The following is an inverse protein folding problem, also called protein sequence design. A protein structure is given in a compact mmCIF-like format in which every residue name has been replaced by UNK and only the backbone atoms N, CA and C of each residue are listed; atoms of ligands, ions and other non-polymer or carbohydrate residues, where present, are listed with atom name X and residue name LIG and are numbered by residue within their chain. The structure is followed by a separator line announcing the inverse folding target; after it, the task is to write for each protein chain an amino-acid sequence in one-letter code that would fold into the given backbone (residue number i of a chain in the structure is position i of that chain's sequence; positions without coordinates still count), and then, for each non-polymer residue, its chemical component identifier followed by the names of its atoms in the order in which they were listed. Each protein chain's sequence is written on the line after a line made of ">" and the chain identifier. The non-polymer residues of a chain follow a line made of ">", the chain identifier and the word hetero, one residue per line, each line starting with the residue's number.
data_IF_335879866074
#
_entry.id   IF_335879866074
#
_cell.length_a   1.000
_cell.length_b   1.000
_cell.length_c   1.000
_cell.angle_alpha   90.00
_cell.angle_beta   90.00
_cell.angle_gamma   90.00
#
_symmetry.space_group_name_H-M   'P 1'
#
loop_
_entity.id
_entity.type
_entity.pdbx_description
1 polymer ?
#
# COMPACT_ATOMS: atom_id res chain seq x y z
N UNK A 1 12.43 47.16 26.24
CA UNK A 1 11.37 45.78 26.54
C UNK A 1 10.60 45.42 25.95
N UNK A 2 10.39 44.89 25.04
CA UNK A 2 9.47 44.36 24.13
C UNK A 2 9.12 42.85 25.06
N UNK A 3 7.97 43.17 25.20
CA UNK A 3 6.90 42.36 25.32
C UNK A 3 6.40 41.25 24.08
N UNK A 4 6.96 40.46 23.86
CA UNK A 4 6.44 39.63 22.51
C UNK A 4 6.15 38.11 23.43
N UNK A 5 4.82 38.52 22.06
CA UNK A 5 3.40 37.23 22.07
C UNK A 5 2.95 36.79 23.58
N UNK A 6 1.93 37.30 24.14
CA UNK A 6 1.51 36.75 24.88
C UNK A 6 0.22 35.67 24.40
N UNK A 7 0.50 34.25 25.38
CA UNK A 7 -0.34 33.39 25.07
C UNK A 7 -1.82 32.67 25.76
N UNK A 8 -3.10 33.12 25.35
CA UNK A 8 -3.95 32.98 26.42
C UNK A 8 -4.39 31.75 26.23
N UNK A 9 -5.09 31.24 27.11
CA UNK A 9 -5.64 30.22 27.14
C UNK A 9 -7.07 29.70 28.45
N UNK A 10 -8.10 29.77 28.28
CA UNK A 10 -9.10 29.45 29.44
C UNK A 10 -8.83 27.74 29.74
N UNK A 11 -8.45 27.94 31.04
CA UNK A 11 -8.03 26.48 32.06
C UNK A 11 -9.59 25.86 32.09
N UNK A 12 -10.61 26.74 33.16
CA UNK A 12 -11.81 26.15 33.30
C UNK A 12 -12.68 27.23 32.67
N UNK A 13 -14.03 26.62 32.48
CA UNK A 13 -15.07 28.04 32.57
C UNK A 13 -16.41 27.42 33.64
N UNK A 14 -16.85 28.07 34.38
CA UNK A 14 -18.07 27.28 35.00
C UNK A 14 -18.91 28.84 35.11
N UNK A 15 -19.80 28.56 35.22
CA UNK A 15 -21.06 29.70 35.53
C UNK A 15 -20.97 31.35 35.81
N UNK A 16 -20.19 31.42 36.89
CA UNK A 16 -19.52 32.20 37.42
C UNK A 16 -17.93 32.66 37.07
N UNK A 17 -17.30 32.07 36.85
CA UNK A 17 -16.11 32.26 37.06
C UNK A 17 -15.28 31.32 36.09
N UNK A 18 -13.99 32.33 35.10
CA UNK A 18 -13.31 31.62 34.67
C UNK A 18 -11.88 31.17 34.46
N UNK A 19 -11.35 30.86 34.57
CA UNK A 19 -9.80 30.50 34.81
C UNK A 19 -9.07 30.46 33.54
N UNK A 20 -7.84 31.48 34.17
CA UNK A 20 -7.05 31.59 32.89
C UNK A 20 -5.79 31.70 32.53
N UNK A 21 -4.81 31.32 31.62
CA UNK A 21 -3.74 31.07 31.93
C UNK A 21 -2.82 32.08 30.91
N UNK A 22 -1.93 33.17 31.22
CA UNK A 22 -1.11 34.09 30.11
C UNK A 22 0.30 33.45 30.55
N UNK A 23 0.14 33.11 29.31
CA UNK A 23 2.11 32.85 29.12
C UNK A 23 2.59 34.23 28.45
N UNK A 24 4.40 34.65 28.67
CA UNK A 24 4.46 35.40 27.99
C UNK A 24 6.27 35.59 28.16
N UNK A 25 6.80 36.00 27.31
CA UNK A 25 8.21 36.20 27.56
C UNK A 25 8.73 37.64 26.99
N UNK A 26 9.66 38.11 28.34
CA UNK A 26 10.58 38.79 28.29
C UNK A 26 12.05 38.68 27.38
N UNK A 27 12.20 39.64 26.70
CA UNK A 27 13.51 39.57 25.97
C UNK A 27 14.18 40.68 26.72
N UNK A 28 15.37 39.84 26.91
CA UNK A 28 16.67 40.53 27.73
C UNK A 28 18.13 40.26 26.88
N UNK A 29 18.89 40.97 27.10
CA UNK A 29 20.21 41.26 25.88
C UNK A 29 20.93 40.05 26.59
N UNK A 30 20.78 39.14 27.79
CA UNK A 30 21.53 38.11 28.10
C UNK A 30 20.78 37.05 28.37
N UNK A 31 19.71 36.74 28.45
CA UNK A 31 18.61 35.48 28.58
C UNK A 31 17.11 35.83 28.77
N UNK A 32 16.31 35.10 28.19
CA UNK A 32 15.41 35.56 27.87
C UNK A 32 14.21 35.10 29.36
N UNK A 33 13.51 35.82 29.25
CA UNK A 33 12.31 35.39 31.25
C UNK A 33 11.18 34.67 30.53
N UNK A 34 10.61 33.93 30.98
CA UNK A 34 9.44 33.37 30.82
C UNK A 34 8.49 33.40 32.45
N UNK A 35 7.06 33.72 31.86
CA UNK A 35 6.27 33.81 32.98
C UNK A 35 4.83 33.46 32.43
N UNK A 36 4.37 32.63 33.51
CA UNK A 36 2.91 32.66 33.64
C UNK A 36 2.07 32.84 34.76
N UNK A 37 1.18 33.30 34.51
CA UNK A 37 -0.08 34.22 35.14
C UNK A 37 -1.55 33.00 34.96
N UNK A 38 -1.41 32.55 36.63
CA UNK A 38 -2.93 31.55 36.27
C UNK A 38 -3.89 32.78 37.35
N UNK A 39 -4.94 32.86 36.63
CA UNK A 39 -6.04 33.92 37.08
C UNK A 39 -7.22 33.06 37.51
N UNK A 40 -7.88 33.85 38.00
CA UNK A 40 -9.27 33.25 38.27
C UNK A 40 -10.61 34.71 38.42
N UNK A 41 -11.18 34.58 37.36
CA UNK A 41 -11.83 36.68 36.99
C UNK A 41 -12.98 35.68 37.18
N UNK A 42 -14.15 36.36 37.46
CA UNK A 42 -15.98 36.88 37.39
C UNK A 42 -16.23 36.58 36.28
N UNK A 43 -17.19 36.15 35.62
CA UNK A 43 -18.22 36.34 34.48
C UNK A 43 -18.99 37.77 34.89
N UNK A 44 -19.57 38.49 33.81
CA UNK A 44 -20.49 39.54 33.92
C UNK A 44 -21.74 38.72 33.96
N UNK A 45 -22.96 39.33 35.13
CA UNK A 45 -23.95 38.80 35.04
C UNK A 45 -25.24 39.21 34.09
N UNK A 46 -24.86 39.55 33.15
CA UNK A 46 -26.13 39.87 32.39
C UNK A 46 -25.67 39.58 31.32
N UNK A 47 -24.57 38.94 30.23
CA UNK A 47 -23.98 38.50 28.86
C UNK A 47 -24.19 37.17 28.75
N UNK A 48 -24.99 37.48 27.40
CA UNK A 48 -24.97 36.01 26.75
C UNK A 48 -23.39 35.35 25.93
N UNK A 49 -22.64 35.85 26.12
CA UNK A 49 -21.48 35.68 26.13
C UNK A 49 -20.04 35.09 27.10
N UNK A 50 -20.10 33.98 26.85
CA UNK A 50 -19.53 33.18 27.63
C UNK A 50 -18.04 33.24 27.88
N UNK A 51 -17.34 33.95 27.61
CA UNK A 51 -15.75 34.34 27.72
C UNK A 51 -15.84 35.53 28.26
N UNK A 52 -16.36 36.50 28.08
CA UNK A 52 -16.24 37.98 28.73
C UNK A 52 -15.85 37.96 30.06
N UNK A 53 -14.91 39.23 30.56
CA UNK A 53 -14.69 39.14 31.77
C UNK A 53 -15.73 40.65 32.64
N UNK A 54 -15.94 40.20 34.10
CA UNK A 54 -16.59 41.40 34.39
C UNK A 54 -15.46 42.54 35.09
N UNK A 55 -14.61 41.99 34.99
CA UNK A 55 -13.42 43.10 34.81
C UNK A 55 -11.95 42.19 34.88
N UNK A 56 -11.08 42.92 34.56
CA UNK A 56 -9.92 42.54 34.43
C UNK A 56 -8.73 42.08 35.43
N UNK A 57 -9.11 42.74 36.46
CA UNK A 57 -8.87 42.34 37.66
C UNK A 57 -8.95 40.51 38.57
N UNK A 58 -8.33 39.71 38.64
CA UNK A 58 -8.68 38.17 38.75
C UNK A 58 -9.05 38.40 40.81
N UNK A 59 -10.29 37.53 40.84
CA UNK A 59 -10.74 37.23 42.10
C UNK A 59 -9.41 36.86 42.91
N UNK A 60 -8.65 36.14 42.44
CA UNK A 60 -7.56 35.27 43.09
C UNK A 60 -6.17 35.32 41.55
N UNK A 61 -5.08 35.33 41.94
CA UNK A 61 -3.95 35.83 40.96
C UNK A 61 -2.74 34.87 41.32
N UNK A 62 -1.64 34.24 40.66
CA UNK A 62 -0.81 33.83 41.03
C UNK A 62 0.24 33.87 39.78
N UNK A 63 1.42 34.68 39.56
CA UNK A 63 2.04 34.96 38.61
C UNK A 63 3.20 34.08 39.10
N UNK A 64 4.00 32.78 38.00
CA UNK A 64 5.09 32.26 38.43
C UNK A 64 5.97 33.49 37.64
N UNK A 65 6.93 33.95 38.66
CA UNK A 65 8.21 34.29 37.66
C UNK A 65 9.08 33.50 37.20
N UNK A 66 10.21 33.96 36.18
CA UNK A 66 11.08 32.83 35.81
C UNK A 66 11.74 31.82 36.45
N UNK A 67 12.01 32.12 37.67
CA UNK A 67 12.45 31.37 38.99
C UNK A 67 11.58 30.51 39.29
N UNK A 68 10.49 30.82 39.85
CA UNK A 68 9.23 30.22 39.92
C UNK A 68 8.72 29.06 39.11
N UNK A 69 8.17 29.86 37.70
CA UNK A 69 8.75 28.87 36.68
C UNK A 69 9.60 27.31 36.81
N UNK A 70 10.23 28.12 36.33
CA UNK A 70 11.32 26.93 36.22
C UNK A 70 11.86 25.86 37.14
N UNK A 71 11.64 26.25 38.76
CA UNK A 71 11.42 24.99 39.68
C UNK A 71 10.34 24.67 39.97
N UNK A 72 9.01 25.21 39.27
CA UNK A 72 7.61 24.18 38.92
C UNK A 72 7.79 23.28 38.07
N UNK A 73 8.38 23.73 36.82
CA UNK A 73 8.76 22.80 35.66
C UNK A 73 9.40 21.63 36.63
N UNK A 74 10.79 22.23 36.76
CA UNK A 74 11.61 20.73 37.37
C UNK A 74 11.49 20.01 38.19
N UNK A 75 10.11 20.37 39.23
CA UNK A 75 9.20 19.54 39.98
C UNK A 75 8.26 18.68 39.22
N UNK A 76 7.72 19.00 38.52
CA UNK A 76 6.96 18.78 37.90
C UNK A 76 7.58 17.32 36.75
N UNK A 77 8.95 17.46 36.14
CA UNK A 77 10.17 16.95 35.65
C UNK A 77 10.22 15.71 36.45
N UNK A 78 10.11 15.90 38.17
CA UNK A 78 10.79 15.18 38.91
C UNK A 78 9.75 14.38 39.39
N UNK A 79 8.68 14.61 39.87
CA UNK A 79 7.51 13.65 40.42
C UNK A 79 6.40 13.38 39.25
N UNK A 80 6.15 14.13 38.14
CA UNK A 80 4.85 13.36 37.17
C UNK A 80 5.85 12.49 36.02
N UNK A 81 5.65 11.34 36.83
CA UNK A 81 5.75 10.23 35.67
C UNK A 81 6.33 10.20 34.35
N UNK A 82 5.31 10.95 33.48
CA UNK A 82 5.41 11.63 32.30
C UNK A 82 6.34 11.92 31.97
N UNK A 83 6.97 12.43 32.55
CA UNK A 83 8.31 13.89 32.15
C UNK A 83 9.44 13.46 32.97
N UNK A 84 9.13 12.19 34.04
CA UNK A 84 10.32 11.57 34.37
C UNK A 84 11.32 10.93 33.20
N UNK A 85 10.00 10.57 32.10
CA UNK A 85 10.76 9.39 31.22
C UNK A 85 11.25 10.47 30.28
N UNK A 86 11.27 12.05 30.06
CA UNK A 86 12.25 12.93 29.29
C UNK A 86 11.06 12.75 27.93
N UNK A 87 10.08 12.55 27.82
CA UNK A 87 9.09 12.74 26.76
C UNK A 87 8.29 14.21 26.40
N UNK A 88 8.46 14.93 25.27
CA UNK A 88 8.05 16.51 25.19
C UNK A 88 7.44 16.43 24.24
N UNK A 89 6.58 15.19 23.70
CA UNK A 89 5.05 15.66 23.06
C UNK A 89 4.35 14.24 23.31
N UNK A 90 3.26 14.50 23.44
CA UNK A 90 1.91 13.40 23.41
C UNK A 90 1.01 12.66 22.51
N UNK A 91 1.50 11.64 22.53
CA UNK A 91 0.32 11.03 21.34
C UNK A 91 -0.55 9.95 22.02
N UNK A 92 -1.51 10.89 22.23
CA UNK A 92 -3.25 10.08 22.79
C UNK A 92 -3.01 8.96 22.08
N UNK A 93 -2.92 7.33 22.11
CA UNK A 93 -3.60 6.50 21.72
C UNK A 93 -4.36 6.31 22.10
N UNK A 94 -5.86 6.64 21.53
CA UNK A 94 -7.16 6.10 22.30
C UNK A 94 -7.43 4.53 22.13
N UNK A 95 -8.46 4.13 22.94
CA UNK A 95 -9.17 2.51 22.32
C UNK A 95 -9.29 2.43 21.33
N UNK A 96 -9.84 3.77 20.76
CA UNK A 96 -9.94 3.47 19.20
C UNK A 96 -9.17 4.53 18.49
N UNK A 97 -8.18 3.94 17.40
CA UNK A 97 -7.06 4.82 17.00
C UNK A 97 -7.95 5.62 15.71
N UNK A 98 -8.35 6.91 16.31
CA UNK A 98 -9.38 8.18 15.44
C UNK A 98 -8.21 8.61 14.50
N UNK A 99 -8.93 9.60 13.78
CA UNK A 99 -8.49 10.11 12.82
C UNK A 99 -7.25 11.07 12.77
N UNK A 100 -7.44 11.73 13.91
CA UNK A 100 -6.23 12.41 14.36
C UNK A 100 -5.07 11.54 14.83
N UNK A 101 -5.06 10.61 15.71
CA UNK A 101 -4.13 9.76 16.40
C UNK A 101 -3.44 9.12 14.76
N UNK A 102 -4.14 8.93 13.76
CA UNK A 102 -4.15 8.06 12.76
C UNK A 102 -2.54 9.28 12.21
N UNK A 103 -3.34 10.56 11.90
CA UNK A 103 -2.04 11.56 11.32
C UNK A 103 -0.92 12.04 11.47
N UNK A 104 -1.31 11.53 13.30
CA UNK A 104 0.08 12.01 14.27
C UNK A 104 1.13 10.69 14.09
N UNK A 105 0.86 9.51 13.98
CA UNK A 105 0.95 8.15 13.49
C UNK A 105 2.10 8.11 12.43
N UNK A 106 1.05 9.03 11.40
CA UNK A 106 1.70 8.83 9.94
C UNK A 106 3.25 10.08 10.01
N UNK A 107 2.86 11.42 10.18
CA UNK A 107 3.51 12.18 10.76
C UNK A 107 5.14 11.63 10.80
N UNK A 108 4.64 11.01 12.14
CA UNK A 108 5.90 10.08 13.09
C UNK A 108 6.20 9.08 12.29
N UNK A 109 5.83 8.37 11.32
CA UNK A 109 6.56 7.41 10.40
C UNK A 109 7.26 7.76 9.63
N UNK A 110 6.51 8.98 8.72
CA UNK A 110 7.24 9.65 7.65
C UNK A 110 8.35 11.02 7.68
N UNK A 111 8.92 11.08 9.46
CA UNK A 111 9.47 12.09 9.42
C UNK A 111 11.02 10.77 10.32
N UNK A 112 10.45 9.55 10.14
CA UNK A 112 11.56 8.71 11.13
C UNK A 112 12.39 8.22 10.17
N UNK A 113 13.79 7.62 10.10
CA UNK A 113 14.95 7.30 9.28
C UNK A 113 14.65 5.84 9.33
N UNK A 114 14.76 5.27 8.30
CA UNK A 114 14.43 3.99 7.91
C UNK A 114 15.19 3.34 8.76
N UNK A 115 16.51 3.59 8.99
CA UNK A 115 17.23 2.38 10.03
C UNK A 115 16.82 2.71 11.28
N UNK A 116 16.18 3.61 11.88
CA UNK A 116 15.84 3.82 13.34
C UNK A 116 14.37 3.04 13.86
N UNK A 117 13.34 3.20 12.58
CA UNK A 117 12.15 2.12 11.92
C UNK A 117 12.71 0.68 11.99
N UNK A 118 13.61 0.20 11.09
CA UNK A 118 14.01 -1.33 11.43
C UNK A 118 14.68 -1.38 13.13
N UNK A 119 15.68 -0.92 13.64
CA UNK A 119 16.00 -0.78 15.07
C UNK A 119 14.58 -1.12 16.01
N UNK A 120 13.75 -0.10 15.98
CA UNK A 120 12.71 -0.56 16.70
C UNK A 120 11.58 -1.62 15.90
N UNK A 121 11.44 -2.28 15.29
CA UNK A 121 11.08 -3.28 15.04
C UNK A 121 12.13 -4.43 15.32
N UNK A 122 13.18 -4.88 15.54
CA UNK A 122 14.43 -5.67 16.09
C UNK A 122 13.85 -5.44 17.82
N UNK A 123 14.11 -4.54 18.02
CA UNK A 123 13.97 -4.69 19.67
C UNK A 123 12.67 -4.55 20.74
N UNK A 124 11.57 -4.11 20.16
CA UNK A 124 10.79 -3.86 20.74
C UNK A 124 9.75 -5.26 20.76
N UNK A 125 9.89 -6.37 20.13
CA UNK A 125 9.12 -7.71 20.09
C UNK A 125 7.94 -7.68 19.25
N UNK A 126 7.85 -6.68 18.36
CA UNK A 126 6.59 -6.58 17.11
C UNK A 126 6.61 -7.61 16.32
N UNK A 127 5.32 -8.15 16.65
CA UNK A 127 5.00 -9.25 15.38
C UNK A 127 5.35 -8.88 14.20
N UNK A 128 6.87 -9.00 13.57
CA UNK A 128 6.45 -8.63 12.33
C UNK A 128 6.42 -9.56 11.11
N UNK A 129 5.60 -11.33 11.37
CA UNK A 129 4.79 -11.70 10.85
C UNK A 129 3.47 -11.18 10.27
N UNK A 130 2.75 -10.87 11.28
CA UNK A 130 1.61 -9.90 11.07
C UNK A 130 1.77 -8.84 10.59
N UNK A 131 2.75 -8.00 10.63
CA UNK A 131 2.80 -6.07 10.24
C UNK A 131 3.29 -6.85 8.60
N UNK A 132 4.29 -7.92 8.27
CA UNK A 132 4.63 -8.52 7.02
C UNK A 132 3.07 -8.69 6.17
N UNK A 133 2.53 -9.69 6.64
CA UNK A 133 0.72 -10.49 5.71
C UNK A 133 -0.14 -8.82 5.76
N UNK A 134 0.46 -7.99 6.55
CA UNK A 134 -0.10 -6.91 7.01
C UNK A 134 -0.29 -5.81 5.62
N UNK A 135 1.55 -5.39 5.25
CA UNK A 135 1.68 -4.95 4.33
C UNK A 135 1.62 -5.86 2.67
N UNK A 136 2.08 -6.82 3.12
CA UNK A 136 2.03 -7.63 1.55
C UNK A 136 0.18 -7.88 1.24
N UNK A 137 -1.00 -8.16 2.50
CA UNK A 137 -2.26 -8.14 2.05
C UNK A 137 -2.89 -6.59 1.42
N UNK A 138 -1.91 -5.56 1.77
CA UNK A 138 -2.50 -4.06 1.34
C UNK A 138 -1.62 -4.05 0.10
N UNK A 139 -0.50 -4.36 -0.21
CA UNK A 139 0.26 -4.10 -1.29
C UNK A 139 -1.04 -4.77 -2.50
N UNK A 140 -1.16 -5.93 -2.19
CA UNK A 140 -1.92 -6.69 -2.83
C UNK A 140 -3.27 -6.37 -3.34
N UNK A 141 -3.81 -5.69 -2.18
CA UNK A 141 -5.09 -4.74 -3.03
C UNK A 141 -5.27 -3.75 -3.62
N UNK A 142 -4.34 -3.06 -3.29
CA UNK A 142 -3.84 -1.85 -4.34
C UNK A 142 -3.48 -2.07 -5.51
N UNK A 143 -2.69 -3.47 -5.74
CA UNK A 143 -2.59 -4.19 -7.30
C UNK A 143 -3.89 -4.49 -7.95
N UNK A 144 -4.84 -4.91 -7.24
CA UNK A 144 -6.52 -5.07 -7.69
C UNK A 144 -6.86 -3.61 -8.01
N UNK A 145 -6.69 -2.82 -7.59
CA UNK A 145 -7.67 -1.48 -7.75
C UNK A 145 -6.55 -1.13 -9.04
N UNK A 146 -5.42 -0.84 -9.15
CA UNK A 146 -4.64 -0.81 -10.17
C UNK A 146 -5.34 -1.64 -11.23
N UNK A 147 -5.16 -2.72 -11.66
CA UNK A 147 -5.43 -3.77 -12.17
C UNK A 147 -6.58 -3.61 -12.87
N UNK A 148 -7.91 -3.40 -12.12
CA UNK A 148 -9.14 -2.62 -12.57
C UNK A 148 -9.20 -1.30 -13.27
N UNK A 149 -8.57 -0.34 -12.78
CA UNK A 149 -7.84 0.46 -13.77
C UNK A 149 -7.25 0.94 -15.20
N UNK A 150 -6.07 -0.51 -15.42
CA UNK A 150 -5.86 -0.96 -16.41
C UNK A 150 -6.66 -1.35 -16.86
N UNK A 151 -7.70 -1.96 -17.17
CA UNK A 151 -9.08 -2.72 -17.60
C UNK A 151 -9.74 -1.80 -18.46
N UNK A 152 -9.81 -0.74 -16.92
CA UNK A 152 -11.14 0.23 -17.70
C UNK A 152 -10.04 1.34 -18.61
N UNK A 153 -9.10 1.96 -18.61
CA UNK A 153 -8.38 2.97 -19.82
C UNK A 153 -7.69 2.00 -20.90
N UNK A 154 -7.81 0.47 -20.60
CA UNK A 154 -7.67 -0.06 -21.79
C UNK A 154 -5.70 0.15 -22.32
N UNK A 155 -5.26 0.05 -21.34
CA UNK A 155 -3.72 0.50 -21.25
C UNK A 155 -2.65 -1.04 -22.45
N UNK A 156 -1.64 -0.06 -22.61
CA UNK A 156 -0.71 -0.92 -23.48
C UNK A 156 0.03 -2.17 -23.08
N UNK A 157 0.46 -3.32 -23.94
CA UNK A 157 0.85 -4.49 -24.14
C UNK A 157 1.89 -4.53 -22.95
N UNK A 158 2.72 -3.33 -23.03
CA UNK A 158 4.17 -2.91 -22.13
C UNK A 158 3.79 -2.96 -20.72
N UNK A 159 2.47 -1.42 -20.65
CA UNK A 159 1.96 -1.24 -19.17
C UNK A 159 1.40 -2.91 -18.57
N UNK A 160 1.00 -3.67 -19.26
CA UNK A 160 0.54 -5.03 -18.45
C UNK A 160 2.02 -5.78 -18.69
N UNK A 161 2.71 -5.96 -19.17
CA UNK A 161 3.87 -6.72 -18.95
C UNK A 161 4.47 -6.18 -17.65
N UNK A 162 4.94 -5.07 -17.43
CA UNK A 162 5.61 -4.40 -16.04
C UNK A 162 4.77 -4.43 -14.55
N UNK A 163 3.32 -4.46 -15.34
CA UNK A 163 2.26 -4.69 -13.69
C UNK A 163 2.33 -6.53 -13.68
N UNK A 164 2.22 -7.05 -14.29
CA UNK A 164 2.29 -8.22 -14.30
C UNK A 164 3.83 -8.93 -13.99
N UNK A 165 4.90 -7.95 -14.03
CA UNK A 165 6.76 -8.64 -13.52
C UNK A 165 6.48 -7.95 -11.90
N UNK A 166 5.87 -6.84 -11.67
CA UNK A 166 5.62 -6.40 -10.46
C UNK A 166 4.75 -7.63 -9.57
N UNK A 167 3.73 -7.88 -10.13
CA UNK A 167 2.58 -8.74 -9.48
C UNK A 167 2.20 -10.29 -9.63
N UNK A 168 3.54 -11.26 -10.17
CA UNK A 168 3.37 -12.18 -10.55
C UNK A 168 2.47 -13.26 -9.58
N UNK A 169 2.55 -13.01 -8.30
CA UNK A 169 1.86 -13.54 -7.32
C UNK A 169 0.72 -14.07 -8.14
N UNK A 170 -0.25 -13.14 -8.90
CA UNK A 170 -1.89 -13.25 -9.82
C UNK A 170 -1.41 -14.47 -10.36
N UNK A 171 0.17 -14.81 -11.10
CA UNK A 171 -0.49 -16.08 -12.24
C UNK A 171 -0.26 -17.22 -11.00
N UNK A 172 0.01 -17.49 -9.99
CA UNK A 172 0.13 -18.40 -9.15
C UNK A 172 1.45 -18.77 -8.03
N UNK A 173 1.52 -19.65 -7.52
CA UNK A 173 1.78 -19.92 -6.33
C UNK A 173 3.70 -20.59 -6.74
N UNK A 174 3.14 -21.27 -8.16
CA UNK A 174 4.21 -21.56 -8.79
C UNK A 174 5.53 -20.70 -9.23
N UNK A 175 5.27 -19.81 -9.55
CA UNK A 175 5.77 -18.32 -9.53
C UNK A 175 7.17 -17.87 -8.79
N UNK A 176 8.40 -18.10 -9.04
CA UNK A 176 9.78 -18.01 -8.48
C UNK A 176 10.42 -16.54 -8.54
N UNK A 177 10.73 -16.78 -9.68
CA UNK A 177 11.56 -15.17 -10.07
C UNK A 177 11.31 -14.97 -11.55
N UNK A 178 10.82 -14.01 -11.86
CA UNK A 178 11.25 -13.44 -13.62
C UNK A 178 12.36 -13.23 -14.33
N UNK A 179 12.88 -13.73 -15.35
CA UNK A 179 14.68 -14.33 -16.19
C UNK A 179 14.18 -13.04 -17.00
N UNK A 180 15.11 -12.17 -16.92
CA UNK A 180 15.61 -10.94 -17.63
C UNK A 180 15.95 -11.88 -19.39
N UNK A 181 14.67 -11.39 -20.24
CA UNK A 181 14.32 -11.46 -21.63
C UNK A 181 15.55 -11.58 -22.41
N UNK A 182 16.83 -10.48 -22.47
CA UNK A 182 17.76 -10.27 -22.74
C UNK A 182 18.65 -11.14 -22.70
N UNK A 183 19.01 -12.15 -21.37
CA UNK A 183 19.19 -13.18 -21.16
C UNK A 183 19.61 -14.22 -22.05
N UNK A 184 18.32 -14.05 -22.80
CA UNK A 184 18.03 -15.89 -23.91
C UNK A 184 18.43 -14.88 -25.52
N UNK A 185 19.30 -16.05 -26.06
CA UNK A 185 19.78 -14.84 -27.46
C UNK A 185 19.09 -15.06 -28.50
N UNK A 186 17.78 -15.39 -28.27
CA UNK A 186 16.52 -15.94 -29.40
C UNK A 186 15.97 -14.53 -28.97
N UNK A 187 15.98 -13.19 -30.23
CA UNK A 187 15.55 -12.24 -30.56
C UNK A 187 14.37 -12.00 -30.29
N UNK A 188 12.94 -12.99 -29.93
CA UNK A 188 11.11 -12.31 -29.69
C UNK A 188 10.82 -13.87 -28.88
N UNK A 189 11.73 -14.34 -28.10
CA UNK A 189 11.35 -15.13 -27.66
C UNK A 189 10.23 -14.48 -25.91
N UNK A 190 9.08 -14.05 -26.46
CA UNK A 190 7.96 -13.95 -25.31
C UNK A 190 7.92 -12.59 -24.93
N UNK A 191 6.89 -12.22 -23.63
CA UNK A 191 6.44 -10.61 -23.07
C UNK A 191 7.20 -10.82 -21.94
N UNK A 192 7.62 -11.92 -21.55
CA UNK A 192 8.18 -12.24 -19.61
C UNK A 192 8.69 -13.69 -19.76
N UNK A 193 9.64 -14.35 -19.39
CA UNK A 193 10.00 -15.33 -18.96
C UNK A 193 10.16 -15.82 -17.12
N UNK A 194 9.62 -16.49 -16.78
CA UNK A 194 9.28 -16.95 -15.28
C UNK A 194 9.75 -18.21 -14.74
N UNK A 195 10.65 -18.43 -13.79
CA UNK A 195 11.17 -19.90 -13.44
C UNK A 195 9.97 -20.34 -12.35
N UNK A 196 9.61 -21.77 -12.61
CA UNK A 196 8.18 -22.02 -11.61
C UNK A 196 8.97 -22.97 -10.30
N UNK A 197 8.55 -23.29 -9.61
CA UNK A 197 9.47 -23.65 -8.14
C UNK A 197 9.92 -25.27 -8.07
N UNK A 198 9.30 -26.21 -8.91
CA UNK A 198 9.80 -27.47 -9.96
C UNK A 198 11.34 -27.10 -10.83
N UNK A 199 11.17 -25.79 -11.05
CA UNK A 199 12.57 -26.13 -11.86
C UNK A 199 12.19 -26.16 -13.39
N UNK A 200 11.08 -26.11 -13.68
CA UNK A 200 10.21 -25.59 -15.34
C UNK A 200 10.26 -24.35 -15.27
N UNK A 201 10.29 -23.97 -16.88
CA UNK A 201 10.42 -22.29 -17.46
C UNK A 201 9.20 -22.03 -17.79
N UNK A 202 8.33 -21.05 -16.68
CA UNK A 202 6.98 -20.81 -17.57
C UNK A 202 6.82 -19.38 -18.22
N UNK A 203 6.70 -19.54 -19.66
CA UNK A 203 6.40 -18.74 -20.48
C UNK A 203 5.06 -17.98 -20.42
N UNK A 204 5.27 -16.45 -20.29
CA UNK A 204 3.63 -15.88 -20.00
C UNK A 204 3.86 -15.16 -21.38
N UNK A 205 2.73 -15.28 -21.76
CA UNK A 205 2.52 -14.25 -23.63
C UNK A 205 1.30 -13.68 -22.97
N UNK A 206 1.18 -12.13 -23.47
CA UNK A 206 0.30 -11.42 -22.86
C UNK A 206 -0.50 -10.82 -24.67
N UNK A 207 -1.08 -10.86 -24.49
CA UNK A 207 -2.20 -10.13 -25.38
C UNK A 207 -3.69 -9.47 -24.96
N UNK A 208 -3.03 -7.88 -24.95
CA UNK A 208 -4.23 -7.21 -24.21
C UNK A 208 -5.77 -7.39 -24.77
N UNK A 209 -6.77 -6.43 -23.81
CA UNK A 209 -8.17 -6.50 -24.70
C UNK A 209 -8.57 -6.25 -25.63
N UNK A 210 -7.92 -4.39 -25.45
CA UNK A 210 -8.28 -3.84 -27.12
C UNK A 210 -7.38 -3.76 -27.81
N UNK A 211 -7.53 -4.32 -29.25
CA UNK A 211 -7.37 -4.35 -30.53
C UNK A 211 -8.37 -5.05 -31.86
N UNK A 212 -9.53 -5.05 -31.01
CA UNK A 212 -10.14 -5.93 -32.15
C UNK A 212 -10.26 -7.31 -31.64
N UNK A 213 -9.51 -7.70 -30.71
CA UNK A 213 -9.22 -9.29 -30.56
C UNK A 213 -10.17 -10.22 -30.33
N UNK A 214 -10.89 -10.76 -30.37
CA UNK A 214 -11.88 -12.02 -30.42
C UNK A 214 -11.71 -12.89 -29.73
N UNK A 215 -12.25 -13.48 -28.98
CA UNK A 215 -12.12 -14.72 -28.43
C UNK A 215 -12.58 -16.18 -29.51
N UNK A 216 -13.91 -15.56 -29.45
CA UNK A 216 -15.09 -16.63 -30.16
C UNK A 216 -15.08 -15.58 -31.58
N UNK A 217 -15.57 -17.22 -32.65
CA UNK A 217 -16.29 -16.56 -33.74
C UNK A 217 -17.44 -16.11 -33.62
N UNK A 218 -17.91 -14.84 -34.30
CA UNK A 218 -19.25 -14.29 -34.25
C UNK A 218 -20.42 -15.82 -34.59
N UNK A 219 -20.18 -16.52 -35.47
CA UNK A 219 -21.04 -17.64 -35.70
C UNK A 219 -20.48 -19.00 -35.08
N UNK A 220 -21.28 -19.92 -34.32
CA UNK A 220 -21.38 -21.51 -34.46
C UNK A 220 -21.13 -21.99 -35.56
N UNK A 221 -20.25 -23.29 -35.24
CA UNK A 221 -20.34 -24.18 -36.84
C UNK A 221 -20.81 -25.58 -35.45
N UNK A 222 -21.81 -26.16 -36.26
CA UNK A 222 -22.63 -27.06 -35.92
C UNK A 222 -22.77 -27.00 -34.27
N UNK A 223 -23.66 -26.00 -34.03
CA UNK A 223 -23.47 -25.55 -32.51
C UNK A 223 -22.37 -25.60 -31.69
N UNK A 224 -21.19 -25.40 -31.87
CA UNK A 224 -19.82 -25.23 -31.33
C UNK A 224 -19.39 -23.81 -31.16
N UNK A 225 -18.77 -23.48 -30.24
CA UNK A 225 -17.62 -21.92 -30.05
C UNK A 225 -17.03 -22.67 -30.75
N UNK A 226 -16.06 -21.61 -31.72
CA UNK A 226 -14.98 -21.73 -32.69
C UNK A 226 -13.81 -20.76 -32.09
N UNK A 227 -12.96 -21.50 -31.44
CA UNK A 227 -11.82 -20.21 -31.61
C UNK A 227 -11.71 -18.78 -32.42
N UNK A 228 -11.59 -17.58 -32.17
CA UNK A 228 -11.49 -16.75 -33.91
C UNK A 228 -9.56 -16.30 -33.91
N UNK A 229 -10.07 -16.52 -35.18
CA UNK A 229 -8.36 -16.65 -35.93
C UNK A 229 -7.12 -15.76 -35.11
N UNK A 230 -7.35 -14.81 -34.36
CA UNK A 230 -7.18 -13.63 -33.38
C UNK A 230 -6.35 -14.53 -32.03
N UNK A 231 -7.05 -15.31 -31.42
CA UNK A 231 -6.99 -16.39 -30.29
C UNK A 231 -5.94 -17.53 -31.17
N UNK A 232 -6.09 -18.32 -32.34
CA UNK A 232 -5.56 -18.77 -33.13
C UNK A 232 -3.58 -18.31 -33.17
N UNK A 233 -3.75 -17.32 -33.55
CA UNK A 233 -2.55 -16.67 -33.55
C UNK A 233 -1.61 -16.44 -32.63
N UNK A 234 -2.26 -16.14 -31.77
CA UNK A 234 -1.49 -16.11 -30.12
C UNK A 234 -1.39 -17.54 -29.79
N UNK A 235 -1.77 -18.48 -30.28
CA UNK A 235 -1.99 -19.64 -29.34
C UNK A 235 -0.95 -20.19 -30.03
N UNK A 236 -0.66 -19.82 -31.44
CA UNK A 236 0.56 -20.06 -32.62
C UNK A 236 1.73 -19.70 -31.88
N UNK A 237 1.44 -18.42 -31.79
CA UNK A 237 2.82 -17.37 -31.13
C UNK A 237 3.42 -18.43 -29.85
N UNK A 238 2.56 -18.70 -28.86
CA UNK A 238 2.64 -19.40 -27.57
C UNK A 238 3.42 -20.63 -27.80
N UNK A 239 2.75 -21.40 -28.88
CA UNK A 239 3.70 -23.17 -29.05
C UNK A 239 4.71 -22.59 -29.94
N UNK A 240 5.12 -21.58 -30.95
CA UNK A 240 6.60 -21.51 -30.94
C UNK A 240 7.59 -20.73 -30.06
N UNK A 241 6.76 -20.27 -29.45
CA UNK A 241 8.08 -20.01 -27.76
C UNK A 241 8.25 -21.37 -26.88
N UNK A 242 7.03 -21.87 -26.72
CA UNK A 242 7.39 -23.34 -26.15
C UNK A 242 8.36 -24.31 -27.07
N UNK A 243 8.37 -24.17 -28.09
CA UNK A 243 9.07 -25.23 -28.97
C UNK A 243 10.96 -24.36 -28.94
N UNK A 244 11.16 -23.05 -29.44
CA UNK A 244 12.07 -22.59 -29.12
C UNK A 244 13.28 -22.84 -27.89
N UNK A 245 12.37 -22.48 -27.10
CA UNK A 245 13.00 -22.65 -25.85
C UNK A 245 13.28 -24.53 -24.97
N UNK A 246 12.46 -25.01 -25.99
CA UNK A 246 12.83 -26.83 -25.55
C UNK A 246 13.98 -27.03 -26.62
N UNK A 247 14.32 -26.23 -27.87
CA UNK A 247 15.57 -26.44 -28.68
C UNK A 247 16.46 -25.94 -28.01
N UNK A 248 17.04 -24.85 -27.24
CA UNK A 248 17.74 -24.21 -26.64
C UNK A 248 17.73 -25.06 -24.99
N UNK A 249 17.02 -25.59 -24.51
CA UNK A 249 16.97 -25.94 -23.26
C UNK A 249 18.93 -26.70 -22.54
N UNK A 250 19.03 -27.79 -23.79
CA UNK A 250 19.80 -28.23 -24.03
C UNK A 250 21.48 -27.59 -23.93
N UNK A 251 21.59 -25.99 -24.58
CA UNK A 251 22.56 -25.34 -24.75
C UNK A 251 23.20 -24.86 -23.87
N UNK A 252 24.49 -24.80 -23.70
CA UNK A 252 25.37 -24.58 -22.43
C UNK A 252 25.47 -23.30 -22.01
N UNK A 253 24.67 -22.61 -23.18
CA UNK A 253 24.43 -20.94 -22.67
C UNK A 253 23.02 -20.71 -22.25
N UNK A 254 21.58 -21.67 -22.47
CA UNK A 254 21.17 -21.33 -21.87
C UNK A 254 20.66 -21.78 -20.52
N UNK A 255 21.68 -23.22 -20.10
CA UNK A 255 22.11 -23.86 -18.75
C UNK A 255 22.88 -22.47 -17.94
N UNK A 256 23.64 -21.90 -18.44
CA UNK A 256 24.63 -21.28 -18.32
C UNK A 256 23.63 -19.46 -17.25
N UNK A 257 22.67 -19.23 -18.21
CA UNK A 257 21.88 -18.01 -17.59
C UNK A 257 20.55 -18.36 -17.02
N UNK A 258 20.03 -19.56 -16.96
CA UNK A 258 19.29 -19.77 -16.43
C UNK A 258 20.03 -20.17 -15.07
N UNK A 259 21.14 -19.99 -14.65
CA UNK A 259 21.11 -20.42 -13.59
C UNK A 259 21.30 -22.23 -13.05
N UNK A 260 22.07 -22.68 -14.47
CA UNK A 260 21.62 -24.36 -14.48
C UNK A 260 20.06 -25.09 -14.73
N UNK A 261 19.12 -24.52 -14.29
CA UNK A 261 17.62 -25.16 -14.56
C UNK A 261 17.93 -25.81 -15.60
N UNK A 262 17.79 -27.37 -15.00
CA UNK A 262 17.18 -28.32 -16.37
C UNK A 262 15.93 -27.87 -17.13
N UNK A 263 15.76 -27.19 -17.66
CA UNK A 263 14.06 -27.15 -18.82
C UNK A 263 13.62 -28.45 -19.66
N UNK A 264 12.94 -29.43 -18.21
CA UNK A 264 12.62 -30.43 -19.38
C UNK A 264 11.31 -30.41 -20.07
N UNK A 265 10.69 -29.48 -19.48
CA UNK A 265 9.32 -29.46 -20.61
C UNK A 265 8.76 -28.16 -20.32
N UNK A 266 8.73 -26.98 -20.87
CA UNK A 266 8.51 -25.60 -20.89
C UNK A 266 6.97 -25.79 -21.18
N UNK A 267 6.26 -24.52 -19.92
CA UNK A 267 5.19 -24.48 -20.36
C UNK A 267 4.95 -23.16 -20.64
N UNK A 268 3.56 -22.58 -21.24
CA UNK A 268 3.21 -21.38 -21.84
C UNK A 268 1.64 -20.56 -21.10
N UNK A 269 1.47 -19.64 -20.29
CA UNK A 269 0.28 -19.12 -19.59
C UNK A 269 -0.02 -18.10 -20.81
N UNK A 270 -0.66 -18.47 -21.53
CA UNK A 270 -1.55 -17.19 -22.44
C UNK A 270 -2.42 -16.03 -21.77
N UNK A 271 -2.20 -14.77 -21.60
CA UNK A 271 -3.00 -14.01 -20.76
C UNK A 271 -3.57 -13.03 -22.38
N UNK A 272 -5.21 -13.76 -22.45
CA UNK A 272 -6.01 -13.41 -23.99
C UNK A 272 -7.19 -12.41 -23.58
N UNK A 273 -7.56 -11.38 -23.60
CA UNK A 273 -8.88 -10.73 -23.83
C UNK A 273 -9.61 -10.91 -22.44
N UNK A 274 -10.63 -10.20 -22.90
CA UNK A 274 -12.07 -10.36 -21.80
C UNK A 274 -12.25 -11.47 -21.88
N UNK A 275 -13.21 -12.01 -20.57
CA UNK A 275 -14.58 -12.77 -20.98
C UNK A 275 -15.58 -12.48 -20.08
N UNK A 276 -15.84 -11.31 -19.35
CA UNK A 276 -17.01 -10.51 -18.61
C UNK A 276 -17.80 -10.46 -19.25
N UNK A 277 -18.19 -10.83 -21.17
CA UNK A 277 -19.38 -11.13 -21.46
C UNK A 277 -19.42 -12.74 -21.66
N UNK A 278 -19.00 -13.30 -21.45
CA UNK A 278 -19.42 -14.79 -22.20
C UNK A 278 -20.54 -15.21 -21.71
N UNK A 279 -21.63 -16.25 -21.96
CA UNK A 279 -22.45 -16.76 -21.42
C UNK A 279 -21.85 -18.34 -20.81
N UNK A 280 -22.74 -19.22 -20.54
CA UNK A 280 -22.33 -20.33 -19.84
C UNK A 280 -21.70 -21.25 -20.72
N UNK A 281 -22.28 -21.17 -22.09
CA UNK A 281 -22.14 -21.98 -23.14
C UNK A 281 -20.58 -21.84 -23.75
N UNK A 282 -20.28 -20.18 -23.64
CA UNK A 282 -18.56 -20.10 -24.05
C UNK A 282 -17.76 -20.32 -22.78
N UNK A 283 -17.84 -19.93 -21.48
CA UNK A 283 -17.56 -20.54 -20.42
C UNK A 283 -17.21 -22.71 -20.20
N UNK A 284 -18.28 -23.09 -20.88
CA UNK A 284 -18.00 -24.20 -21.16
C UNK A 284 -16.95 -24.64 -22.48
N UNK A 285 -17.15 -24.55 -23.62
CA UNK A 285 -16.78 -24.04 -24.92
C UNK A 285 -15.02 -23.62 -24.55
N UNK A 286 -14.92 -22.93 -23.79
CA UNK A 286 -13.57 -22.48 -23.64
C UNK A 286 -12.43 -23.34 -21.95
N UNK A 287 -13.44 -24.27 -21.52
CA UNK A 287 -12.87 -25.41 -20.59
C UNK A 287 -12.65 -26.06 -21.28
N UNK A 288 -13.26 -26.61 -22.09
CA UNK A 288 -13.03 -27.97 -23.52
C UNK A 288 -11.54 -27.61 -23.89
N UNK A 289 -11.73 -26.37 -24.89
CA UNK A 289 -10.48 -25.77 -25.41
C UNK A 289 -9.23 -25.74 -24.21
N UNK A 290 -9.60 -25.39 -22.92
CA UNK A 290 -8.42 -25.28 -22.66
C UNK A 290 -7.94 -26.73 -22.12
N UNK A 291 -8.71 -27.58 -21.36
CA UNK A 291 -8.31 -28.86 -21.19
C UNK A 291 -7.45 -29.57 -22.21
N UNK A 292 -7.86 -29.16 -23.54
CA UNK A 292 -6.80 -30.20 -24.86
C UNK A 292 -5.68 -29.82 -24.42
N UNK A 293 -5.34 -28.51 -23.71
CA UNK A 293 -3.75 -28.31 -24.29
C UNK A 293 -2.54 -28.54 -22.89
N UNK A 294 -1.67 -29.32 -23.00
CA UNK A 294 -0.44 -29.85 -22.15
C UNK A 294 0.63 -28.91 -21.57
N UNK A 295 1.06 -28.57 -22.65
CA UNK A 295 1.79 -26.99 -22.12
C UNK A 295 1.52 -25.44 -22.14
N UNK A 296 0.36 -25.56 -23.05
CA UNK A 296 -0.33 -24.37 -22.77
C UNK A 296 -1.55 -24.16 -22.03
N UNK A 297 -1.83 -22.86 -21.09
CA UNK A 297 -2.90 -22.65 -20.68
C UNK A 297 -3.51 -21.04 -21.33
N UNK A 298 -4.69 -21.12 -21.39
CA UNK A 298 -4.96 -19.97 -21.72
C UNK A 298 -6.19 -19.23 -20.45
N UNK A 299 -5.90 -18.48 -20.18
CA UNK A 299 -6.45 -17.54 -19.02
C UNK A 299 -6.61 -15.97 -19.86
N UNK A 300 -8.02 -15.62 -19.36
CA UNK A 300 -8.58 -14.00 -19.49
C UNK A 300 -8.28 -13.03 -18.31
N UNK A 301 -8.17 -11.84 -18.65
CA UNK A 301 -8.03 -11.08 -17.85
C UNK A 301 -8.84 -11.08 -16.52
N UNK A 302 -9.96 -11.24 -17.03
CA UNK A 302 -10.83 -11.31 -16.25
C UNK A 302 -10.57 -12.67 -15.11
N UNK A 303 -10.35 -13.43 -15.54
CA UNK A 303 -9.80 -14.98 -14.62
C UNK A 303 -8.49 -14.84 -13.68
N UNK A 304 -7.50 -14.24 -14.08
CA UNK A 304 -6.58 -13.35 -13.31
C UNK A 304 -7.41 -12.40 -12.33
N UNK A 305 -8.10 -11.55 -12.84
CA UNK A 305 -8.93 -10.65 -11.46
C UNK A 305 -9.70 -12.03 -10.40
N UNK A 306 -9.79 -12.33 -11.09
CA UNK A 306 -10.92 -13.73 -10.29
C UNK A 306 -10.00 -14.30 -8.87
N UNK A 307 -8.67 -14.91 -10.11
CA UNK A 307 -8.14 -15.30 -9.18
C UNK A 307 -7.11 -14.71 -8.19
N UNK A 308 -6.54 -13.64 -8.36
CA UNK A 308 -6.13 -12.30 -7.29
C UNK A 308 -7.27 -12.05 -6.40
N UNK A 309 -8.73 -12.06 -6.44
CA UNK A 309 -9.26 -11.64 -5.40
C UNK A 309 -9.44 -13.20 -4.61
N UNK A 310 -9.47 -14.16 -4.94
CA UNK A 310 -9.92 -15.45 -4.11
C UNK A 310 -8.40 -15.70 -3.69
N UNK A 311 -6.88 -15.24 -3.79
CA UNK A 311 -6.20 -15.53 -3.20
C UNK A 311 -5.91 -14.35 -1.88
N UNK A 312 -6.61 -13.47 -2.03
CA UNK A 312 -6.85 -12.08 -1.32
C UNK A 312 -8.60 -12.61 -0.17
N UNK A 313 -9.34 -13.85 -0.55
CA UNK A 313 -10.14 -14.55 0.35
C UNK A 313 -11.59 -13.38 0.30
N UNK A 314 -11.55 -12.59 -1.04
CA UNK A 314 -12.55 -11.83 -1.74
C UNK A 314 -13.35 -12.89 -2.48
N UNK A 315 -14.18 -13.72 -2.06
CA UNK A 315 -15.46 -14.49 -2.46
C UNK A 315 -15.74 -13.52 -2.83
N UNK A 316 -16.48 -13.52 -4.31
CA UNK A 316 -17.60 -13.13 -4.80
C UNK A 316 -19.11 -13.35 -4.53
N UNK A 317 -19.89 -12.59 -4.17
CA UNK A 317 -21.09 -13.00 -3.75
C UNK A 317 -21.92 -13.26 -4.82
#
# INVERSE_FOLDING_TARGET
>A
MSLSDKKLTILRDKQTVITRAIFWKVERSDCNEIHLKLGRYKKPKFFLDSQSLENETPKSELTLDHEEMTNLMNFLQAHYEHFKIGEKEYIPIPNDINTQAKVKIQQLINNIEISDLIEILIENQIDRHDLELSISYTNRLKAIDEFNQLLEYDETENVWQKWFENNSWVLGSDFVKTIDERSIDTRNISDFLMQSYDGFIDIVEIKRPDGNLKFWQSQLDHGNYIPHSDLIKAITQSLTYIHEIEQESNSVKFLERTEHIKTIKPRCTLIYGRSNDWNKDQIKAFRILNSSYHNLSVITFDHVLERAKRILGQKNL
#
